data_IF_629772745913
#
_entry.id   IF_629772745913
#
_cell.length_a   1.000
_cell.length_b   1.000
_cell.length_c   1.000
_cell.angle_alpha   90.00
_cell.angle_beta   90.00
_cell.angle_gamma   90.00
#
_symmetry.space_group_name_H-M   'P 1'
#
loop_
_entity.id
_entity.type
_entity.pdbx_description
1 polymer ?
#
# COMPACT_ATOMS: atom_id res chain seq x y z
N UNK A 1 9.37 -4.63 -9.76
CA UNK A 1 10.00 -5.38 -9.00
C UNK A 1 8.88 -6.20 -8.11
N UNK A 2 8.16 -7.48 -8.79
CA UNK A 2 7.10 -8.43 -8.46
C UNK A 2 7.78 -9.32 -7.32
N UNK A 3 6.93 -10.42 -6.69
CA UNK A 3 7.02 -11.08 -5.90
C UNK A 3 7.54 -12.17 -6.19
N UNK A 4 8.70 -13.37 -6.16
CA UNK A 4 8.71 -14.40 -6.80
C UNK A 4 7.84 -15.77 -6.96
N UNK A 5 6.53 -15.01 -6.14
CA UNK A 5 5.40 -16.37 -5.91
C UNK A 5 4.12 -15.20 -6.29
N UNK A 6 3.15 -16.14 -6.59
CA UNK A 6 1.90 -15.81 -6.78
C UNK A 6 1.03 -15.49 -5.32
N UNK A 7 0.03 -14.73 -5.21
CA UNK A 7 -0.72 -14.42 -3.92
C UNK A 7 -1.06 -13.13 -3.30
N UNK A 8 -0.54 -11.80 -4.04
CA UNK A 8 -1.13 -11.11 -3.83
C UNK A 8 -2.29 -10.89 -4.56
N UNK A 9 -3.04 -10.20 -3.14
CA UNK A 9 -4.71 -9.61 -3.40
C UNK A 9 -4.94 -8.36 -3.15
N UNK A 10 -5.81 -7.81 -3.90
CA UNK A 10 -6.35 -6.15 -4.07
C UNK A 10 -7.94 -6.33 -3.29
N UNK A 11 -8.49 -5.71 -2.59
CA UNK A 11 -9.74 -5.40 -2.24
C UNK A 11 -10.70 -4.70 -3.23
N UNK A 12 -11.53 -4.94 -3.64
CA UNK A 12 -12.19 -3.85 -4.46
C UNK A 12 -13.30 -3.01 -3.69
N UNK A 13 -14.29 -2.32 -4.35
CA UNK A 13 -15.62 -1.30 -3.16
C UNK A 13 -16.38 -2.68 -2.86
N UNK A 14 -16.91 -3.72 -3.50
CA UNK A 14 -17.54 -4.70 -2.96
C UNK A 14 -16.97 -6.01 -2.25
N UNK A 15 -16.01 -5.60 -1.53
CA UNK A 15 -15.29 -5.90 -0.33
C UNK A 15 -15.00 -7.53 -0.75
N UNK A 16 -14.47 -7.77 -2.47
CA UNK A 16 -14.09 -8.74 -3.14
C UNK A 16 -12.81 -8.80 -3.22
N UNK A 17 -11.67 -9.73 -3.06
CA UNK A 17 -10.80 -9.76 -3.28
C UNK A 17 -10.04 -10.60 -4.88
N UNK A 18 -9.10 -9.54 -5.52
CA UNK A 18 -8.93 -9.74 -6.64
C UNK A 18 -7.59 -10.26 -6.89
N UNK A 19 -7.19 -10.79 -7.43
CA UNK A 19 -5.22 -11.41 -7.09
C UNK A 19 -4.64 -10.69 -8.51
N UNK A 20 -3.87 -10.13 -7.72
CA UNK A 20 -2.43 -9.16 -8.91
C UNK A 20 -1.15 -10.08 -9.20
N UNK A 21 -1.32 -10.32 -10.76
CA UNK A 21 -0.92 -11.27 -11.95
C UNK A 21 0.83 -10.57 -11.57
N UNK A 22 1.50 -11.83 -10.45
CA UNK A 22 2.88 -11.04 -10.58
C UNK A 22 3.98 -12.02 -11.36
N UNK A 23 3.89 -11.75 -12.66
CA UNK A 23 5.06 -12.13 -13.72
C UNK A 23 6.39 -11.58 -13.25
N UNK A 24 7.68 -12.35 -14.14
CA UNK A 24 8.84 -11.74 -13.89
C UNK A 24 9.23 -10.39 -14.20
N UNK A 25 8.89 -10.34 -15.10
CA UNK A 25 9.02 -8.83 -15.36
C UNK A 25 8.27 -7.87 -14.95
N UNK A 26 7.17 -8.19 -14.53
CA UNK A 26 6.61 -7.14 -13.68
C UNK A 26 6.43 -6.53 -12.71
N UNK A 27 6.26 -5.07 -12.53
CA UNK A 27 5.91 -4.07 -11.13
C UNK A 27 4.92 -3.87 -10.74
N UNK A 28 4.32 -3.99 -9.39
CA UNK A 28 3.30 -3.58 -8.93
C UNK A 28 3.87 -2.56 -8.37
N UNK A 29 2.30 -1.57 -8.51
CA UNK A 29 2.96 -0.26 -8.08
C UNK A 29 1.02 -0.24 -7.38
N UNK A 30 0.90 0.26 -5.91
CA UNK A 30 -0.23 1.06 -5.38
C UNK A 30 -0.04 2.18 -5.00
N UNK A 31 -1.30 3.24 -4.66
CA UNK A 31 -1.09 4.34 -4.19
C UNK A 31 -1.43 3.86 -2.30
N UNK A 32 -0.84 5.23 -1.63
CA UNK A 32 -0.89 4.96 -0.16
C UNK A 32 -1.61 6.26 0.27
N UNK A 33 -2.33 6.15 1.46
CA UNK A 33 -3.43 6.33 2.11
C UNK A 33 -2.19 8.33 1.72
N UNK A 34 -1.46 8.95 1.65
CA UNK A 34 -0.58 10.29 1.63
C UNK A 34 -1.07 10.55 0.39
N UNK A 35 -0.69 9.77 -0.56
CA UNK A 35 -1.70 10.21 -2.03
C UNK A 35 -3.04 10.02 -2.47
N UNK A 36 -3.85 9.09 -1.60
CA UNK A 36 -5.11 9.72 -1.33
C UNK A 36 -5.65 10.53 -1.15
N UNK A 37 -5.07 11.39 0.01
CA UNK A 37 -5.41 12.21 0.62
C UNK A 37 -5.14 13.81 -0.07
N UNK A 38 -3.78 13.43 -0.74
CA UNK A 38 -3.40 14.73 -1.75
C UNK A 38 -4.23 14.90 -2.44
N UNK A 39 -4.48 13.87 -3.22
CA UNK A 39 -5.66 14.22 -4.69
C UNK A 39 -7.36 14.06 -4.31
N UNK A 40 -7.76 13.99 -3.17
CA UNK A 40 -8.84 14.65 -2.85
C UNK A 40 -9.79 13.05 -2.60
N UNK A 41 -9.36 11.94 -2.36
CA UNK A 41 -9.80 10.58 -2.82
C UNK A 41 -9.89 10.12 -4.36
N UNK A 42 -9.17 10.78 -5.39
CA UNK A 42 -9.19 10.58 -6.33
C UNK A 42 -8.38 9.17 -6.74
N UNK A 43 -7.34 9.16 -6.33
CA UNK A 43 -6.53 8.10 -6.31
C UNK A 43 -6.44 7.60 -4.82
N UNK A 44 -7.34 6.25 -4.71
CA UNK A 44 -7.99 5.38 -3.73
C UNK A 44 -6.65 4.64 -2.97
N UNK A 45 -6.24 4.68 -1.99
CA UNK A 45 -5.33 3.97 -1.04
C UNK A 45 -6.47 2.40 -0.95
N UNK A 46 -5.68 1.54 -2.03
CA UNK A 46 -6.72 -0.02 -1.81
C UNK A 46 -5.83 -0.78 -1.05
N UNK A 47 -6.82 -1.59 0.12
CA UNK A 47 -6.37 -2.44 0.98
C UNK A 47 -5.77 -3.39 0.30
N UNK A 48 -4.78 -4.33 0.71
CA UNK A 48 -4.46 -5.18 0.08
C UNK A 48 -3.93 -6.58 0.83
N UNK A 49 -3.53 -7.67 0.52
CA UNK A 49 -2.83 -9.18 1.22
C UNK A 49 -1.96 -9.92 0.30
N UNK A 50 -1.39 -10.12 1.18
CA UNK A 50 -0.62 -11.74 0.48
C UNK A 50 -0.91 -12.84 1.12
N UNK A 51 -1.46 -13.86 0.28
CA UNK A 51 -2.19 -14.95 0.71
C UNK A 51 -0.96 -16.38 0.69
N UNK A 52 -0.64 -17.32 1.17
CA UNK A 52 -0.05 -18.37 0.64
C UNK A 52 -0.79 -19.37 -0.09
N UNK A 53 0.07 -19.43 -1.43
CA UNK A 53 -0.50 -20.80 -2.10
C UNK A 53 -0.55 -21.89 -1.58
N UNK A 54 -1.51 -23.27 -2.16
CA UNK A 54 -1.32 -24.37 -1.12
C UNK A 54 -0.07 -24.99 -1.80
N UNK A 55 0.74 -26.11 -0.50
CA UNK A 55 1.50 -26.66 -0.72
C UNK A 55 2.93 -25.94 -1.00
N UNK A 56 3.30 -24.57 -0.63
CA UNK A 56 4.30 -23.87 -0.80
C UNK A 56 5.22 -23.87 0.28
N UNK A 57 5.76 -24.76 0.19
CA UNK A 57 7.67 -24.77 0.98
C UNK A 57 8.46 -24.18 0.21
N UNK A 58 8.44 -23.11 -1.14
CA UNK A 58 9.20 -22.74 -1.32
C UNK A 58 9.95 -21.28 -0.81
N UNK A 59 10.53 -20.78 -1.00
CA UNK A 59 10.99 -19.33 -0.36
C UNK A 59 10.72 -18.17 -0.86
N UNK A 60 9.70 -17.34 -0.46
CA UNK A 60 9.50 -15.81 -1.50
C UNK A 60 10.36 -15.20 -0.93
N UNK A 61 10.86 -14.17 -2.02
CA UNK A 61 11.91 -12.68 -1.91
C UNK A 61 10.47 -11.89 -2.79
N UNK A 62 10.61 -10.67 -1.89
CA UNK A 62 9.91 -9.33 -2.54
C UNK A 62 11.00 -8.14 -2.16
N UNK A 63 10.44 -7.60 -2.92
CA UNK A 63 11.60 -5.60 -2.55
C UNK A 63 10.70 -4.56 -2.98
N UNK A 64 9.84 -4.46 -1.43
CA UNK A 64 8.83 -3.31 -1.24
C UNK A 64 9.53 -1.98 -1.49
N UNK A 65 9.56 -0.92 -2.08
CA UNK A 65 10.31 0.11 -2.20
C UNK A 65 8.73 1.25 -1.34
N UNK A 66 8.78 1.14 -0.51
CA UNK A 66 7.96 2.65 0.18
C UNK A 66 8.39 4.03 0.12
N UNK A 67 7.92 4.96 -1.09
CA UNK A 67 8.29 6.34 -1.43
C UNK A 67 7.40 6.94 -0.17
N UNK A 68 8.01 7.50 0.11
CA UNK A 68 7.60 8.64 1.35
C UNK A 68 7.74 10.44 1.16
N UNK A 69 6.96 11.28 0.70
CA UNK A 69 6.85 12.55 0.63
C UNK A 69 7.94 13.05 1.51
N UNK A 70 8.43 14.14 1.36
CA UNK A 70 9.17 15.22 2.56
C UNK A 70 8.23 15.91 3.31
N UNK A 71 8.55 15.41 4.72
CA UNK A 71 7.65 15.67 5.94
C UNK A 71 7.09 17.31 5.74
N UNK A 72 7.49 18.09 5.34
CA UNK A 72 7.25 19.72 5.28
C UNK A 72 5.86 19.66 3.65
N UNK A 73 6.12 18.54 2.96
CA UNK A 73 5.11 18.23 1.93
C UNK A 73 3.64 18.57 2.15
N UNK A 74 2.65 19.79 1.69
CA UNK A 74 1.81 19.70 1.83
C UNK A 74 0.81 18.70 1.05
N UNK A 75 -0.26 18.31 2.15
CA UNK A 75 -0.91 16.81 1.47
C UNK A 75 -2.31 17.24 1.13
N UNK A 76 -3.38 18.58 1.99
CA UNK A 76 -4.25 19.01 1.90
C UNK A 76 -4.29 20.33 1.93
N UNK A 77 -5.19 21.23 2.09
CA UNK A 77 -5.29 22.60 2.83
C UNK A 77 -4.96 22.64 3.99
N UNK A 78 -4.69 21.82 4.63
CA UNK A 78 -4.96 22.05 6.06
C UNK A 78 -4.07 20.79 6.90
N UNK A 79 -3.32 20.04 6.03
CA UNK A 79 -2.23 19.01 6.52
C UNK A 79 -1.08 18.20 6.04
N UNK A 80 0.04 18.66 6.41
CA UNK A 80 1.35 18.05 6.05
C UNK A 80 1.67 16.74 5.85
N UNK A 81 2.61 15.53 5.14
CA UNK A 81 3.28 14.61 5.64
C UNK A 81 3.35 13.91 6.91
N UNK A 82 4.03 15.31 7.63
CA UNK A 82 4.62 14.68 9.30
C UNK A 82 2.91 15.14 10.02
N UNK A 83 2.16 16.43 9.77
CA UNK A 83 1.13 16.33 10.83
C UNK A 83 0.26 14.78 10.15
N UNK A 84 -0.05 14.26 9.46
CA UNK A 84 -0.50 13.08 8.80
C UNK A 84 -0.08 12.20 9.49
N UNK A 85 1.00 11.72 9.49
CA UNK A 85 2.00 10.94 10.22
C UNK A 85 1.37 10.62 12.03
N UNK A 86 1.70 12.05 12.30
CA UNK A 86 1.75 12.35 14.13
C UNK A 86 0.54 12.27 14.39
N UNK A 87 -0.72 12.47 13.54
CA UNK A 87 -2.33 11.97 13.80
C UNK A 87 -2.75 10.23 13.75
N UNK A 88 -1.52 9.85 13.12
CA UNK A 88 -1.78 8.59 12.92
C UNK A 88 -1.17 7.79 14.17
N UNK A 89 -0.34 8.44 14.43
CA UNK A 89 0.11 7.90 16.14
C UNK A 89 -0.69 7.69 17.04
N UNK A 90 -0.82 9.25 17.25
CA UNK A 90 -1.42 9.21 18.49
C UNK A 90 -3.21 8.58 18.61
N UNK A 91 -3.35 7.90 16.80
CA UNK A 91 -4.84 7.15 16.99
C UNK A 91 -4.57 5.97 17.47
N UNK A 92 -2.95 5.67 17.18
CA UNK A 92 -2.79 4.03 17.21
C UNK A 92 -2.04 4.24 19.08
N UNK A 93 -2.29 4.83 19.27
CA UNK A 93 -1.38 5.50 21.08
C UNK A 93 0.05 5.40 21.06
N UNK A 94 0.82 5.22 20.34
CA UNK A 94 2.26 5.20 20.38
C UNK A 94 2.41 7.00 20.49
N UNK A 95 1.56 7.78 21.02
CA UNK A 95 1.97 9.62 21.23
C UNK A 95 0.58 10.03 21.72
#
# INVERSE_FOLDING_TARGET
VGATSSGLQVKDNFNQWHEVPCTKESIVVNIGDMLDLATDNYYRSTTHRVVNPENSNTARLSLPLFLHPDPKVRLSADKTAKEYLYERLVELGLK
#
